data_IF_770914311414
#
_entry.id   IF_770914311414
#
_cell.length_a   1.000
_cell.length_b   1.000
_cell.length_c   1.000
_cell.angle_alpha   90.00
_cell.angle_beta   90.00
_cell.angle_gamma   90.00
#
_symmetry.space_group_name_H-M   'P 1'
#
loop_
_entity.id
_entity.type
_entity.pdbx_description
1 polymer ?
#
# COMPACT_ATOMS: atom_id res chain seq x y z
N UNK A 1 -32.31 15.87 -0.22
CA UNK A 1 -31.43 15.33 -0.94
C UNK A 1 -31.31 14.46 -0.33
N UNK A 2 -31.47 14.34 -0.47
CA UNK A 2 -30.31 13.77 -0.77
C UNK A 2 -30.14 13.32 -1.22
N UNK A 3 -29.53 12.82 -1.39
CA UNK A 3 -28.94 12.13 -1.24
C UNK A 3 -28.01 12.18 -1.55
N UNK A 4 -28.65 12.70 -2.10
CA UNK A 4 -27.93 12.36 -1.57
C UNK A 4 -27.18 12.19 -1.42
N UNK A 5 -27.70 12.78 -1.60
CA UNK A 5 -26.76 12.49 -0.88
C UNK A 5 -26.41 11.39 -0.44
N UNK A 6 -26.46 10.40 -1.24
CA UNK A 6 -25.37 9.74 -0.81
C UNK A 6 -23.94 9.97 -1.30
N UNK A 7 -23.15 9.44 -0.31
CA UNK A 7 -21.83 9.62 -0.67
C UNK A 7 -21.90 8.02 -1.50
N UNK A 8 -21.44 8.52 -2.99
CA UNK A 8 -20.84 7.54 -3.39
C UNK A 8 -19.66 6.29 -2.74
N UNK A 9 -20.47 5.01 -2.60
CA UNK A 9 -19.62 4.49 -2.10
C UNK A 9 -17.90 4.35 -2.42
N UNK A 10 -17.27 4.06 -1.11
CA UNK A 10 -15.71 4.46 -1.19
C UNK A 10 -15.34 3.59 -1.88
N UNK A 11 -14.50 3.58 -3.48
CA UNK A 11 -13.71 2.38 -3.83
C UNK A 11 -12.58 2.65 -3.28
N UNK A 12 -11.79 1.32 -2.23
CA UNK A 12 -10.59 1.14 -1.35
C UNK A 12 -9.71 1.26 -2.94
N UNK A 13 -8.24 0.87 -2.60
CA UNK A 13 -7.04 0.94 -3.57
C UNK A 13 -6.38 0.50 -2.88
N UNK A 14 -5.26 -0.41 -3.35
CA UNK A 14 -4.36 -1.15 -2.56
C UNK A 14 -2.74 -0.25 -3.58
N UNK A 15 -2.11 0.16 -2.24
CA UNK A 15 -1.06 0.87 -2.67
C UNK A 15 -0.08 0.08 -3.00
N UNK A 16 0.60 0.11 -3.95
CA UNK A 16 1.78 -1.13 -4.01
C UNK A 16 2.94 -0.12 -3.97
N UNK A 17 3.63 -0.90 -2.70
CA UNK A 17 4.89 0.84 -2.18
C UNK A 17 5.73 0.64 -3.17
N UNK A 18 6.58 -0.48 -3.70
CA UNK A 18 7.30 -0.39 -4.60
C UNK A 18 7.11 -1.40 -5.99
N UNK A 19 7.42 -0.91 -7.18
CA UNK A 19 7.22 -1.59 -8.38
C UNK A 19 7.83 -3.07 -7.90
N UNK A 20 7.22 -3.86 -8.85
CA UNK A 20 7.63 -5.64 -8.24
C UNK A 20 9.00 -5.88 -9.61
N UNK A 21 10.17 -6.00 -9.61
CA UNK A 21 10.24 -6.39 -11.17
C UNK A 21 9.69 -8.23 -11.43
N UNK A 22 9.81 -8.35 -12.44
CA UNK A 22 9.35 -9.10 -13.40
C UNK A 22 10.82 -10.12 -13.60
N UNK A 23 9.83 -11.47 -13.35
CA UNK A 23 11.52 -12.41 -12.94
C UNK A 23 11.65 -12.85 -13.90
N UNK A 24 10.57 -13.41 -15.28
CA UNK A 24 11.53 -13.79 -16.26
C UNK A 24 10.66 -13.24 -17.72
N UNK A 25 11.16 -12.75 -18.47
CA UNK A 25 10.47 -12.12 -19.23
C UNK A 25 9.38 -11.38 -19.59
N UNK A 26 8.94 -10.33 -17.98
CA UNK A 26 8.12 -9.63 -18.08
C UNK A 26 7.11 -10.08 -16.51
N UNK A 27 7.20 -11.36 -16.75
CA UNK A 27 6.50 -11.62 -15.87
C UNK A 27 6.76 -11.28 -13.96
N UNK A 28 5.83 -10.66 -13.14
CA UNK A 28 6.31 -10.33 -12.20
C UNK A 28 6.77 -11.18 -10.97
N UNK A 29 7.30 -11.02 -10.30
CA UNK A 29 7.89 -11.67 -9.06
C UNK A 29 6.99 -12.65 -8.13
N UNK A 30 5.81 -11.72 -7.80
CA UNK A 30 4.54 -12.19 -7.31
C UNK A 30 3.06 -11.87 -8.29
N UNK A 31 2.36 -12.66 -8.23
CA UNK A 31 0.75 -12.40 -9.05
C UNK A 31 0.56 -11.37 -8.29
N UNK A 32 0.74 -10.07 -8.87
CA UNK A 32 -0.36 -8.55 -8.22
C UNK A 32 -1.61 -8.84 -8.53
N UNK A 33 -1.69 -9.66 -9.76
CA UNK A 33 -3.18 -9.65 -10.56
C UNK A 33 -3.98 -10.18 -9.14
N UNK A 34 -4.02 -10.83 -8.37
CA UNK A 34 -4.53 -11.43 -7.39
C UNK A 34 -5.14 -10.41 -6.18
N UNK A 35 -4.38 -9.62 -6.12
CA UNK A 35 -4.65 -8.09 -5.23
C UNK A 35 -5.95 -7.12 -5.44
N UNK A 36 -6.21 -7.41 -7.00
CA UNK A 36 -6.69 -6.79 -7.58
C UNK A 36 -8.26 -6.52 -6.98
N UNK A 37 -8.93 -7.58 -6.21
CA UNK A 37 -9.93 -8.04 -6.19
C UNK A 37 -10.47 -7.14 -4.63
N UNK A 38 -9.14 -6.75 -4.04
CA UNK A 38 -9.17 -5.75 -3.03
C UNK A 38 -9.68 -3.85 -3.37
N UNK A 39 -8.93 -3.87 -4.77
CA UNK A 39 -9.03 -2.46 -4.73
C UNK A 39 -8.20 -2.17 -6.63
N UNK A 40 -8.04 -1.02 -6.85
CA UNK A 40 -7.37 -0.60 -7.85
C UNK A 40 -6.11 -0.56 -7.47
N UNK A 41 -4.83 -1.22 -8.04
CA UNK A 41 -3.17 -0.92 -7.63
C UNK A 41 -3.24 -0.01 -8.05
N UNK A 42 -2.44 1.09 -7.10
CA UNK A 42 -1.75 2.22 -7.33
C UNK A 42 0.00 2.09 -6.98
N UNK A 43 0.52 1.95 -8.04
CA UNK A 43 2.07 2.06 -7.91
C UNK A 43 3.00 3.20 -7.29
N UNK A 44 3.55 3.19 -6.53
CA UNK A 44 4.25 4.68 -5.76
C UNK A 44 5.71 4.76 -6.21
N UNK A 45 6.62 3.61 -6.50
CA UNK A 45 7.68 4.00 -6.53
C UNK A 45 8.29 2.98 -7.39
N UNK A 46 9.13 3.33 -8.36
CA UNK A 46 9.62 2.16 -9.60
C UNK A 46 10.52 1.48 -8.79
N UNK A 47 11.10 0.49 -9.35
CA UNK A 47 11.62 -0.72 -8.93
C UNK A 47 13.59 -0.16 -8.28
N UNK A 48 13.88 -1.08 -7.59
CA UNK A 48 14.90 -0.45 -7.45
C UNK A 48 15.25 0.77 -6.47
N UNK A 49 14.10 1.36 -6.58
CA UNK A 49 14.22 2.52 -5.44
C UNK A 49 14.98 2.20 -3.86
N UNK A 50 15.58 3.02 -3.12
CA UNK A 50 16.21 2.42 -1.81
C UNK A 50 16.02 3.78 -0.87
N UNK A 51 16.12 3.79 0.16
CA UNK A 51 16.33 4.46 1.18
C UNK A 51 18.11 4.90 1.31
N UNK A 52 18.37 5.60 0.98
CA UNK A 52 19.81 6.26 1.38
C UNK A 52 20.19 6.95 2.49
N UNK A 53 21.50 7.53 2.61
CA UNK A 53 21.63 8.37 3.37
C UNK A 53 20.91 9.86 4.53
N UNK A 54 20.45 10.14 2.81
CA UNK A 54 19.45 11.42 3.12
C UNK A 54 18.02 10.91 3.01
N UNK A 55 17.50 10.62 3.64
CA UNK A 55 15.75 10.65 3.58
C UNK A 55 14.84 11.55 3.71
N UNK A 56 15.21 12.58 3.45
CA UNK A 56 13.92 14.00 3.82
C UNK A 56 13.47 14.11 2.19
N UNK A 57 14.49 13.79 1.21
CA UNK A 57 13.66 14.29 -0.09
C UNK A 57 12.18 12.66 -0.27
N UNK A 58 12.71 11.59 -0.08
CA UNK A 58 12.37 10.52 -0.15
C UNK A 58 10.78 10.37 0.80
N UNK A 59 11.12 11.28 1.86
CA UNK A 59 9.92 11.01 2.93
C UNK A 59 8.96 11.90 2.17
N UNK A 60 9.39 12.94 2.06
CA UNK A 60 8.29 14.55 1.02
C UNK A 60 8.00 13.98 0.10
N UNK A 61 8.28 13.23 -0.73
CA UNK A 61 7.45 12.25 -1.62
C UNK A 61 6.24 11.35 -1.44
N UNK A 62 7.13 10.58 -0.73
CA UNK A 62 6.21 9.58 0.12
C UNK A 62 4.72 9.78 0.47
N UNK A 63 4.91 10.99 1.34
CA UNK A 63 3.54 11.74 1.87
C UNK A 63 3.05 12.61 0.91
N UNK A 64 3.48 13.00 -0.40
CA UNK A 64 2.86 13.28 -1.25
C UNK A 64 2.46 12.07 -2.07
N UNK A 65 2.48 11.06 -2.38
CA UNK A 65 2.19 9.74 -2.71
C UNK A 65 0.75 9.16 -2.00
N UNK A 66 0.77 9.63 -0.74
CA UNK A 66 0.30 8.82 0.32
C UNK A 66 -1.51 9.81 0.96
N UNK A 67 -1.04 11.50 0.08
CA UNK A 67 -2.02 12.12 0.97
C UNK A 67 -3.50 11.58 0.65
N UNK A 68 -3.82 10.69 -0.45
CA UNK A 68 -5.41 10.61 0.07
C UNK A 68 -5.52 9.26 0.19
N UNK A 69 -4.36 8.38 0.56
CA UNK A 69 -4.49 7.18 1.45
C UNK A 69 -5.52 7.25 2.63
N UNK A 70 -6.42 6.38 2.67
CA UNK A 70 -7.29 6.40 3.94
C UNK A 70 -7.54 4.89 4.61
N UNK A 71 -7.72 5.18 6.06
CA UNK A 71 -7.79 3.84 6.27
C UNK A 71 -8.64 2.27 5.67
N UNK A 72 -9.43 2.77 5.15
CA UNK A 72 -10.36 2.03 4.13
C UNK A 72 -9.15 1.11 2.68
N UNK A 73 -8.14 1.93 2.48
CA UNK A 73 -6.73 1.44 1.50
C UNK A 73 -6.36 0.37 2.46
N UNK A 74 -5.66 -0.27 1.20
CA UNK A 74 -4.39 -1.22 1.22
C UNK A 74 -3.14 -0.71 1.17
N UNK A 75 -2.22 -1.46 2.19
CA UNK A 75 -0.59 -1.41 1.56
C UNK A 75 -0.36 -2.52 1.06
N UNK A 76 -0.31 -2.99 -0.27
CA UNK A 76 1.07 -4.09 -0.10
C UNK A 76 2.48 -3.67 0.02
N UNK A 77 2.93 -4.52 0.82
CA UNK A 77 4.99 -4.19 0.91
C UNK A 77 5.38 -4.93 0.03
N UNK A 78 5.89 -4.22 -0.66
CA UNK A 78 7.09 -4.43 -1.66
C UNK A 78 7.92 -3.60 -1.54
N UNK A 79 9.36 -4.00 -1.87
CA UNK A 79 10.41 -3.49 -1.98
C UNK A 79 11.37 -3.19 -0.84
N UNK A 80 12.03 -2.22 -0.94
CA UNK A 80 13.08 -1.90 0.28
C UNK A 80 12.54 -2.29 1.41
N UNK A 81 12.79 -2.52 2.89
CA UNK A 81 11.87 -2.63 3.83
C UNK A 81 12.19 -1.52 4.51
N UNK A 82 13.22 -0.16 4.38
CA UNK A 82 13.24 0.83 4.80
C UNK A 82 12.15 1.84 4.11
N UNK A 83 12.21 1.97 3.31
CA UNK A 83 10.83 2.48 2.78
C UNK A 83 9.57 1.61 2.84
N UNK A 84 9.25 0.37 3.52
CA UNK A 84 8.28 -0.05 3.88
C UNK A 84 8.07 0.50 5.48
N UNK A 85 9.14 0.57 6.15
CA UNK A 85 8.94 0.71 7.33
C UNK A 85 7.99 2.66 7.27
N UNK A 86 8.73 3.24 6.47
CA UNK A 86 8.29 4.66 6.73
C UNK A 86 7.01 5.00 5.55
N UNK A 87 6.71 4.35 5.21
CA UNK A 87 5.07 4.40 4.53
C UNK A 87 4.59 3.89 5.32
N UNK A 88 4.90 2.38 6.23
CA UNK A 88 3.70 2.25 7.57
C UNK A 88 3.90 3.37 8.64
N UNK A 89 4.46 3.83 8.52
CA UNK A 89 5.03 5.33 9.87
C UNK A 89 3.82 6.23 9.11
N UNK A 90 3.66 6.84 7.83
CA UNK A 90 3.43 7.89 7.20
C UNK A 90 1.65 7.34 7.55
N UNK A 91 1.30 6.15 6.94
CA UNK A 91 -0.07 6.28 6.96
C UNK A 91 -0.47 5.75 8.22
N UNK A 92 -0.53 5.35 9.07
CA UNK A 92 -0.19 5.48 10.88
C UNK A 92 -0.31 6.88 11.33
N UNK A 93 0.41 7.71 11.03
CA UNK A 93 -0.04 9.37 11.51
C UNK A 93 -1.17 9.93 10.68
N UNK A 94 -1.57 9.23 9.46
CA UNK A 94 -2.23 9.98 9.49
C UNK A 94 -3.75 9.45 9.16
N UNK A 95 -3.62 8.15 9.44
CA UNK A 95 -5.03 7.18 9.56
C UNK A 95 -5.53 7.31 11.03
N UNK A 96 -4.32 7.68 12.24
CA UNK A 96 -4.60 7.44 13.31
C UNK A 96 -4.62 6.21 13.63
N UNK A 97 -3.73 5.47 13.12
CA UNK A 97 -3.17 4.05 13.13
C UNK A 97 -3.64 3.03 13.09
N UNK A 98 -4.37 3.55 12.01
CA UNK A 98 -5.45 2.65 11.61
C UNK A 98 -5.28 1.95 10.09
N UNK A 99 -4.89 1.16 9.59
CA UNK A 99 -4.27 0.92 7.87
C UNK A 99 -4.72 -0.32 7.96
N UNK A 100 -4.58 -1.16 6.81
CA UNK A 100 -4.54 -2.40 6.32
C UNK A 100 -3.64 -3.25 5.26
N UNK A 101 -3.01 -3.97 5.68
CA UNK A 101 -1.99 -4.35 4.83
C UNK A 101 -2.67 -5.43 4.14
N UNK A 102 -2.07 -6.40 2.81
CA UNK A 102 -2.52 -7.20 2.49
C UNK A 102 -1.41 -8.03 2.42
N UNK A 103 -1.49 -9.38 2.77
CA UNK A 103 -0.02 -10.22 2.75
C UNK A 103 -0.02 -11.11 1.80
N UNK A 104 0.86 -11.90 1.56
CA UNK A 104 0.68 -13.10 0.39
C UNK A 104 1.38 -14.35 1.07
N UNK A 105 -0.17 -15.25 1.09
CA UNK A 105 0.00 -16.80 1.42
C UNK A 105 0.79 -17.68 0.73
N UNK A 106 1.87 -18.28 0.88
CA UNK A 106 2.30 -19.11 0.02
C UNK A 106 2.01 -20.55 -0.14
N UNK A 107 1.07 -20.64 0.89
CA UNK A 107 0.42 -21.68 0.88
C UNK A 107 -1.05 -22.07 -0.10
N UNK A 108 -1.64 -21.21 0.18
CA UNK A 108 -3.14 -20.61 -0.64
C UNK A 108 -2.45 -19.78 -1.77
N UNK A 109 -1.54 -19.49 -1.91
CA UNK A 109 -1.46 -18.74 -3.53
C UNK A 109 -2.40 -17.13 -3.41
N UNK A 110 -2.72 -16.88 -2.43
CA UNK A 110 -3.52 -15.91 -2.63
C UNK A 110 -3.06 -14.70 -1.73
N UNK A 111 -3.76 -13.83 -1.65
CA UNK A 111 -3.65 -12.39 -0.81
C UNK A 111 -4.83 -12.72 0.32
N UNK A 112 -4.37 -12.27 1.74
CA UNK A 112 -5.16 -12.20 2.51
C UNK A 112 -4.95 -10.70 3.57
N UNK A 113 -6.04 -9.92 3.62
CA UNK A 113 -5.53 -8.91 4.60
C UNK A 113 -5.73 -8.91 5.89
N UNK A 114 -4.64 -7.63 6.53
CA UNK A 114 -4.38 -8.16 7.80
C UNK A 114 -4.93 -6.23 8.33
N UNK A 115 -6.08 -6.06 8.91
CA UNK A 115 -6.32 -4.68 10.03
C UNK A 115 -5.58 -4.20 10.94
N UNK A 116 -5.07 -3.70 10.69
CA UNK A 116 -4.02 -2.83 12.01
C UNK A 116 -4.02 -1.80 12.68
N UNK A 117 -4.69 -1.44 13.83
CA UNK A 117 -4.86 -0.83 14.88
C UNK A 117 -3.68 -0.62 15.72
N UNK A 118 -2.22 0.40 15.93
CA UNK A 118 -1.70 0.35 16.52
C UNK A 118 -2.16 0.72 18.03
N UNK A 119 -3.13 1.13 18.63
CA UNK A 119 -3.88 1.52 19.96
C UNK A 119 -4.53 0.45 19.94
N UNK A 120 -4.71 -0.78 19.39
CA UNK A 120 -5.50 -1.77 19.93
C UNK A 120 -4.79 -2.60 21.44
N UNK A 121 -5.57 -2.86 22.38
CA UNK A 121 -5.04 -3.21 23.54
C UNK A 121 -5.59 -4.49 23.58
#
# INVERSE_FOLDING_TARGET
>A
MQFKDHPKQYKPKVYLIQEIPGTNKGEPKYNIVGAQKYGEIVTMLPEFSQMIHSPGPLIYKLRTLLKNYTSEDYLLLSGDPAIIGVVCSIVADTTNGRYKLLKWDRQEKTYYPIEINIYQK
#
